data_IF_442736887430
#
_entry.id   IF_442736887430
#
_cell.length_a   1.000
_cell.length_b   1.000
_cell.length_c   1.000
_cell.angle_alpha   90.00
_cell.angle_beta   90.00
_cell.angle_gamma   90.00
#
_symmetry.space_group_name_H-M   'P 1'
#
loop_
_entity.id
_entity.type
_entity.pdbx_description
1 polymer ?
#
# COMPACT_ATOMS: atom_id res chain seq x y z
N UNK A 1 -27.57 3.46 1.03
CA UNK A 1 -28.34 2.74 2.59
C UNK A 1 -27.01 2.16 3.17
N UNK A 2 -27.45 3.14 4.72
CA UNK A 2 -26.71 2.53 5.63
C UNK A 2 -26.89 1.69 7.35
N UNK A 3 -26.05 1.14 7.27
CA UNK A 3 -26.16 0.31 8.24
C UNK A 3 -25.44 0.32 9.60
N UNK A 4 -25.67 -0.10 10.52
CA UNK A 4 -24.62 -0.07 11.73
C UNK A 4 -24.15 -1.90 12.12
N UNK A 5 -22.80 -1.91 12.18
CA UNK A 5 -22.37 -2.88 12.87
C UNK A 5 -21.86 -3.10 14.01
N UNK A 6 -22.81 -4.07 14.76
CA UNK A 6 -22.50 -3.90 16.32
C UNK A 6 -20.76 -4.44 17.08
N UNK A 7 -20.30 -4.81 16.39
CA UNK A 7 -18.92 -4.93 16.76
C UNK A 7 -18.24 -3.95 17.05
N UNK A 8 -17.76 -3.23 15.65
CA UNK A 8 -16.56 -2.11 15.96
C UNK A 8 -17.49 -0.91 16.24
N UNK A 9 -18.41 -0.99 16.64
CA UNK A 9 -19.77 0.33 16.77
C UNK A 9 -19.67 1.18 15.58
N UNK A 10 -19.64 1.69 14.71
CA UNK A 10 -19.06 2.02 13.45
C UNK A 10 -20.32 2.26 12.25
N UNK A 11 -20.90 2.69 12.02
CA UNK A 11 -22.05 2.77 10.90
C UNK A 11 -21.28 3.22 9.37
N UNK A 12 -21.77 1.74 8.48
CA UNK A 12 -21.23 2.12 7.22
C UNK A 12 -22.00 1.82 6.32
N UNK A 13 -21.63 2.16 4.64
CA UNK A 13 -22.56 2.45 3.68
C UNK A 13 -22.74 0.99 3.14
N UNK A 14 -23.54 0.50 2.83
CA UNK A 14 -23.86 -0.87 2.65
C UNK A 14 -25.22 -1.31 2.19
N UNK A 15 -25.42 -2.19 2.13
CA UNK A 15 -26.25 -3.44 2.30
C UNK A 15 -26.46 -4.18 3.65
N UNK A 16 -25.43 -4.44 4.23
CA UNK A 16 -25.09 -5.18 5.77
C UNK A 16 -24.34 -6.48 5.90
N UNK A 17 -24.02 -6.49 7.16
CA UNK A 17 -23.29 -7.77 7.69
C UNK A 17 -24.01 -9.07 6.52
N UNK A 18 -23.08 -9.67 6.55
CA UNK A 18 -23.38 -10.97 6.21
C UNK A 18 -24.02 -10.45 3.93
N UNK A 19 -24.17 -9.45 3.81
CA UNK A 19 -24.33 -9.46 2.50
C UNK A 19 -23.50 -9.25 1.74
N UNK A 20 -22.93 -7.70 2.00
CA UNK A 20 -21.71 -6.56 1.16
C UNK A 20 -20.77 -6.82 2.04
N UNK A 21 -20.42 -7.01 3.18
CA UNK A 21 -19.65 -7.10 4.34
C UNK A 21 -19.36 -8.00 5.19
N UNK A 22 -18.46 -8.65 5.67
CA UNK A 22 -18.33 -9.12 6.66
C UNK A 22 -17.28 -8.49 7.84
N UNK A 23 -17.85 -9.05 9.17
CA UNK A 23 -16.63 -8.19 10.47
C UNK A 23 -15.89 -9.34 10.83
N UNK A 24 -14.35 -8.78 10.85
CA UNK A 24 -12.97 -9.99 11.36
C UNK A 24 -12.92 -9.54 12.35
N UNK A 25 -13.36 -10.11 13.54
CA UNK A 25 -13.06 -9.87 14.73
C UNK A 25 -11.81 -10.08 15.12
N UNK A 26 -10.48 -10.37 14.09
CA UNK A 26 -9.63 -10.33 14.54
C UNK A 26 -8.49 -9.43 14.53
N UNK A 27 -9.05 -8.57 13.60
CA UNK A 27 -8.57 -6.97 13.17
C UNK A 27 -9.44 -5.99 13.19
N UNK A 28 -10.62 -6.25 13.90
CA UNK A 28 -12.07 -5.85 14.50
C UNK A 28 -12.70 -4.68 12.62
N UNK A 29 -12.48 -5.14 11.84
CA UNK A 29 -12.32 -4.81 10.67
C UNK A 29 -13.90 -4.78 10.31
N UNK A 30 -14.81 -4.18 9.40
CA UNK A 30 -15.53 -4.83 8.67
C UNK A 30 -14.71 -5.33 7.28
N UNK A 31 -15.19 -5.86 6.41
CA UNK A 31 -14.40 -6.49 5.05
C UNK A 31 -14.99 -6.51 4.12
N UNK A 32 -15.07 -6.37 3.14
CA UNK A 32 -16.23 -6.27 1.77
C UNK A 32 -16.16 -8.28 1.94
N UNK A 33 -17.21 -8.61 1.31
CA UNK A 33 -17.41 -9.96 1.14
C UNK A 33 -16.94 -10.58 -0.27
N UNK A 34 -16.68 -9.42 -1.46
CA UNK A 34 -16.36 -10.04 -2.49
C UNK A 34 -14.52 -9.95 -2.89
N UNK A 35 -13.80 -9.12 -1.44
CA UNK A 35 -12.41 -9.14 -1.34
C UNK A 35 -12.35 -10.94 -1.32
N UNK A 36 -11.61 -11.53 -2.11
CA UNK A 36 -10.51 -12.81 -2.19
C UNK A 36 -9.97 -13.25 -1.55
N UNK A 37 -9.51 -11.69 -0.89
CA UNK A 37 -8.54 -12.78 0.02
C UNK A 37 -8.17 -11.32 0.96
N UNK A 38 -9.06 -11.20 2.61
CA UNK A 38 -8.68 -10.64 3.70
C UNK A 38 -7.03 -11.42 4.32
N UNK A 39 -6.24 -10.36 4.21
CA UNK A 39 -4.84 -10.86 4.89
C UNK A 39 -5.06 -9.55 6.24
N UNK A 40 -5.64 -10.85 6.89
CA UNK A 40 -5.72 -9.56 8.73
C UNK A 40 -4.54 -9.77 9.06
N UNK A 41 -4.21 -8.12 9.24
CA UNK A 41 -3.00 -7.86 10.13
C UNK A 41 -3.62 -7.45 11.25
N UNK A 42 -3.62 -8.03 12.49
CA UNK A 42 -4.11 -7.62 13.84
C UNK A 42 -3.35 -5.77 13.76
N UNK A 43 -4.03 -4.83 14.70
CA UNK A 43 -3.67 -3.93 14.65
C UNK A 43 -3.68 -2.72 13.80
N UNK A 44 -3.31 -3.13 12.35
CA UNK A 44 -3.13 -2.99 11.24
C UNK A 44 -3.61 -1.88 10.94
N UNK A 45 -4.73 -1.11 11.58
CA UNK A 45 -6.15 0.15 11.45
C UNK A 45 -6.17 1.09 12.68
N UNK A 46 -5.29 0.55 13.96
CA UNK A 46 -5.11 1.63 14.80
C UNK A 46 -3.78 2.61 14.51
N UNK A 47 -3.94 3.24 13.80
CA UNK A 47 -2.66 3.96 13.13
C UNK A 47 -3.90 5.41 12.30
N UNK A 48 -3.15 6.23 11.64
CA UNK A 48 -3.59 7.46 10.66
C UNK A 48 -2.91 7.28 9.56
N UNK A 49 -3.92 7.93 8.79
CA UNK A 49 -3.56 7.84 7.38
C UNK A 49 -2.14 8.68 7.45
N UNK A 50 -0.77 8.62 6.72
CA UNK A 50 0.18 9.17 6.56
C UNK A 50 0.22 10.37 5.69
N UNK A 51 -0.84 10.20 4.88
CA UNK A 51 -1.43 11.52 4.27
C UNK A 51 -2.51 12.56 4.69
N UNK A 52 -2.97 12.36 4.86
CA UNK A 52 -4.55 13.22 5.78
C UNK A 52 -4.25 13.83 7.09
N UNK A 53 -3.59 12.46 7.95
CA UNK A 53 -3.93 12.51 8.97
C UNK A 53 -5.37 12.04 10.05
N UNK A 54 -5.94 11.91 9.22
CA UNK A 54 -7.36 11.27 9.79
C UNK A 54 -7.20 9.58 9.83
N UNK A 55 -7.82 9.14 11.21
CA UNK A 55 -8.59 7.53 11.66
C UNK A 55 -8.46 6.60 9.60
N UNK A 56 -8.02 6.06 10.15
CA UNK A 56 -7.73 4.39 8.75
C UNK A 56 -9.08 3.79 9.71
N UNK A 57 -9.51 3.81 11.08
CA UNK A 57 -10.24 2.98 11.78
C UNK A 57 -11.87 3.73 11.72
N UNK A 58 -12.15 4.99 12.06
CA UNK A 58 -13.37 5.51 12.40
C UNK A 58 -13.77 6.85 11.07
N UNK A 59 -13.00 6.23 9.80
CA UNK A 59 -13.30 7.04 9.05
C UNK A 59 -14.13 6.56 7.96
N UNK A 60 -15.07 7.00 7.37
CA UNK A 60 -15.51 7.06 6.30
C UNK A 60 -15.09 6.36 5.42
N UNK A 61 -14.14 6.91 4.47
CA UNK A 61 -13.28 6.75 3.62
C UNK A 61 -12.60 5.40 3.19
N UNK A 62 -12.40 4.83 2.15
CA UNK A 62 -12.08 3.51 1.93
C UNK A 62 -10.41 3.92 2.03
N UNK A 63 -9.86 3.02 2.66
CA UNK A 63 -8.75 2.01 2.92
C UNK A 63 -8.25 1.32 2.12
N UNK A 64 -6.92 0.99 1.40
CA UNK A 64 -6.31 0.21 1.05
C UNK A 64 -5.29 0.11 1.20
N UNK A 65 -4.59 -1.49 1.44
CA UNK A 65 -3.63 -2.00 1.93
C UNK A 65 -2.45 -1.67 0.82
N UNK A 66 -1.22 -1.45 1.19
CA UNK A 66 0.06 -1.43 0.33
C UNK A 66 0.88 -2.59 0.48
N UNK A 67 1.36 -2.78 -0.67
CA UNK A 67 2.05 -4.49 -0.95
C UNK A 67 3.40 -4.92 0.18
N UNK A 68 3.24 -3.36 0.97
CA UNK A 68 4.24 -3.41 2.22
C UNK A 68 3.64 -3.39 3.53
N UNK A 69 2.31 -3.94 3.51
CA UNK A 69 1.85 -3.88 4.71
C UNK A 69 1.08 -3.13 5.32
N UNK A 70 1.03 -1.67 4.85
CA UNK A 70 0.84 -0.79 5.52
C UNK A 70 -0.23 0.01 4.85
N UNK A 71 -1.30 0.88 5.52
CA UNK A 71 -2.05 1.25 5.59
C UNK A 71 -2.30 2.81 5.10
N UNK A 72 -3.37 2.89 3.78
CA UNK A 72 -3.70 4.69 3.79
C UNK A 72 -5.08 4.70 2.62
N UNK A 73 -5.89 5.82 2.58
CA UNK A 73 -6.88 5.59 2.04
C UNK A 73 -6.64 5.85 0.63
N UNK A 74 -7.87 5.13 0.01
CA UNK A 74 -7.28 4.98 -1.52
C UNK A 74 -7.28 6.10 -2.00
N UNK A 75 -7.83 7.30 -2.00
CA UNK A 75 -7.63 8.65 -2.79
C UNK A 75 -6.55 9.06 -2.08
N UNK A 76 -6.23 9.38 -0.45
CA UNK A 76 -4.48 9.51 -0.52
C UNK A 76 -3.48 8.83 -1.16
N UNK A 77 -3.69 7.65 -1.65
CA UNK A 77 -2.52 6.50 -2.41
C UNK A 77 -2.79 7.12 -3.87
N UNK A 78 -4.22 6.99 -4.51
CA UNK A 78 -4.41 7.84 -5.43
C UNK A 78 -3.66 9.08 -5.93
N UNK A 79 -3.55 10.07 -4.77
CA UNK A 79 -3.20 11.73 -4.86
C UNK A 79 -1.30 11.41 -4.55
N UNK A 80 -1.22 10.60 -3.72
CA UNK A 80 0.39 11.00 -3.45
C UNK A 80 0.96 9.45 -4.50
N UNK A 81 0.76 8.72 -5.02
CA UNK A 81 1.09 8.09 -6.43
C UNK A 81 1.63 8.45 -7.49
N UNK A 82 1.05 10.19 -7.51
CA UNK A 82 1.25 10.91 -8.58
C UNK A 82 2.72 11.74 -8.98
N UNK A 83 2.89 11.92 -7.44
CA UNK A 83 4.72 11.99 -7.46
C UNK A 83 5.75 11.53 -6.44
N UNK A 84 5.02 10.23 -5.55
CA UNK A 84 6.39 9.18 -4.80
C UNK A 84 5.54 8.02 -5.68
N UNK A 85 6.73 6.90 -5.33
CA UNK A 85 6.27 5.63 -5.58
C UNK A 85 6.96 4.65 -4.33
N UNK A 86 7.23 5.34 -3.26
CA UNK A 86 7.86 4.63 -2.16
C UNK A 86 6.34 4.75 -0.90
N UNK A 87 6.37 4.22 0.05
CA UNK A 87 5.75 4.18 0.95
C UNK A 87 6.58 4.99 2.57
N UNK A 88 5.45 5.73 2.58
CA UNK A 88 6.01 7.09 3.14
C UNK A 88 6.66 6.62 4.75
N UNK A 89 6.10 5.15 5.40
CA UNK A 89 6.08 4.71 6.57
C UNK A 89 7.84 3.83 6.52
N UNK A 90 7.81 3.03 5.37
CA UNK A 90 8.89 2.50 5.48
C UNK A 90 9.56 2.26 4.27
N UNK A 91 9.51 3.36 3.14
CA UNK A 91 10.49 3.80 2.03
C UNK A 91 10.52 2.58 0.99
N UNK A 92 9.59 1.16 0.94
CA UNK A 92 9.47 -0.33 -0.13
C UNK A 92 8.27 0.82 -1.07
N UNK A 93 8.89 0.26 -2.07
CA UNK A 93 8.19 0.30 -3.24
C UNK A 93 6.29 0.34 -3.27
N UNK A 94 5.64 0.96 -3.94
CA UNK A 94 4.11 0.84 -3.61
C UNK A 94 3.88 0.18 -4.74
N UNK A 95 4.00 -0.17 -5.89
CA UNK A 95 4.30 -1.23 -6.50
C UNK A 95 5.58 -1.80 -7.23
N UNK A 96 4.73 -2.39 -8.55
CA UNK A 96 6.18 -3.32 -9.27
C UNK A 96 6.92 -1.78 -10.46
N UNK A 97 8.37 -2.11 -9.56
CA UNK A 97 9.41 -1.27 -10.89
C UNK A 97 10.14 -1.99 -11.51
N UNK A 98 9.75 -3.09 -11.54
CA UNK A 98 10.72 -3.74 -12.50
C UNK A 98 11.08 -3.11 -13.85
N UNK A 99 10.07 -2.32 -14.17
CA UNK A 99 10.03 -1.92 -15.60
C UNK A 99 10.82 -0.40 -15.47
N UNK A 100 10.56 -0.02 -14.96
CA UNK A 100 11.48 1.15 -14.35
C UNK A 100 12.76 0.65 -13.95
N UNK A 101 12.89 0.06 -13.42
CA UNK A 101 14.55 -0.83 -12.64
C UNK A 101 15.08 -0.99 -14.21
N UNK A 102 14.72 -1.77 -15.26
CA UNK A 102 14.96 -2.10 -16.03
C UNK A 102 15.50 -1.31 -17.24
N UNK A 103 14.42 -0.26 -17.13
CA UNK A 103 15.61 0.74 -18.21
C UNK A 103 16.19 1.69 -17.26
N UNK A 104 16.70 2.07 -16.26
CA UNK A 104 17.44 2.61 -15.33
C UNK A 104 18.84 1.31 -15.85
N UNK A 105 19.03 0.05 -15.30
CA UNK A 105 20.00 -0.72 -16.11
C UNK A 105 20.31 -0.47 -17.14
N UNK A 106 19.72 -0.48 -18.36
CA UNK A 106 19.61 -0.28 -19.47
C UNK A 106 20.57 1.05 -19.93
N UNK A 107 20.29 1.94 -19.05
CA UNK A 107 20.98 3.44 -19.11
C UNK A 107 21.87 3.12 -18.98
N UNK A 108 22.77 2.37 -17.64
CA UNK A 108 23.52 2.64 -16.80
C UNK A 108 24.72 1.77 -17.59
N UNK A 109 24.07 0.69 -18.61
CA UNK A 109 24.71 -0.55 -19.39
C UNK A 109 25.22 0.38 -20.45
N UNK A 110 24.34 1.14 -20.87
CA UNK A 110 24.99 1.80 -21.98
C UNK A 110 25.93 3.40 -21.40
N UNK A 111 26.15 3.28 -19.78
CA UNK A 111 27.35 3.88 -19.66
C UNK A 111 28.45 3.50 -19.93
N UNK A 112 29.66 3.96 -21.12
CA UNK A 112 31.01 3.96 -21.14
C UNK A 112 31.65 4.57 -19.88
N UNK A 113 32.47 3.94 -18.54
CA UNK A 113 33.29 4.17 -18.45
C UNK A 113 34.32 5.33 -18.93
N UNK A 114 34.70 6.41 -18.19
CA UNK A 114 35.76 7.14 -18.55
C UNK A 114 37.06 6.21 -18.66
N UNK A 115 38.16 6.55 -19.23
CA UNK A 115 39.43 5.39 -19.70
C UNK A 115 39.77 5.42 -18.89
N UNK A 116 40.36 6.03 -18.13
CA UNK A 116 40.91 5.92 -16.72
C UNK A 116 40.39 4.64 -15.96
N UNK A 117 39.10 4.10 -15.93
CA UNK A 117 38.62 3.60 -14.81
C UNK A 117 38.19 1.86 -15.58
N UNK A 118 38.49 1.74 -17.00
CA UNK A 118 38.09 0.55 -17.71
C UNK A 118 38.19 -0.28 -17.09
N UNK A 119 39.58 -0.82 -16.74
CA UNK A 119 40.45 -1.92 -16.03
C UNK A 119 38.98 -2.31 -14.77
N UNK A 120 38.47 -1.53 -14.05
CA UNK A 120 37.12 -1.26 -12.67
C UNK A 120 36.27 -2.34 -13.53
N UNK A 121 35.58 -3.53 -13.51
CA UNK A 121 34.63 -4.05 -13.64
C UNK A 121 33.50 -3.48 -12.49
N UNK A 122 33.07 -2.59 -12.92
CA UNK A 122 31.54 -2.44 -12.48
C UNK A 122 30.85 -3.43 -11.87
N UNK A 123 30.61 -4.08 -10.91
CA UNK A 123 30.39 -5.13 -9.94
C UNK A 123 28.84 -3.97 -9.53
N UNK A 124 28.11 -4.83 -9.71
CA UNK A 124 26.37 -4.64 -9.80
C UNK A 124 26.33 -5.00 -8.03
N UNK A 125 26.46 -4.17 -7.58
CA UNK A 125 25.69 -4.36 -6.06
C UNK A 125 24.54 -4.80 -5.48
N UNK A 126 23.61 -4.62 -6.29
CA UNK A 126 22.56 -5.27 -5.77
C UNK A 126 21.91 -6.56 -6.24
N UNK A 127 22.45 -7.30 -6.59
CA UNK A 127 22.22 -8.64 -7.20
C UNK A 127 22.05 -9.06 -6.02
N UNK A 128 20.91 -9.32 -4.94
CA UNK A 128 20.62 -10.52 -4.04
C UNK A 128 19.10 -10.63 -4.16
#
# INVERSE_FOLDING_TARGET
NVYHCPFCNICRVGQGLGIDYFHCMKCNCCVGIKSVSHKCLEKGLEMNCPICCDDLFTSSATVRALACGHYMHSSCFQAYTCSHYTCPICSKSLGDMAVYFGMLDALLAAEQLPEEYRDRSQGNKYAE
#
